data_IF_123081925806
#
_entry.id   IF_123081925806
#
_cell.length_a   1.000
_cell.length_b   1.000
_cell.length_c   1.000
_cell.angle_alpha   90.00
_cell.angle_beta   90.00
_cell.angle_gamma   90.00
#
_symmetry.space_group_name_H-M   'P 1'
#
loop_
_entity.id
_entity.type
_entity.pdbx_description
1 polymer ?
#
# COMPACT_ATOMS: atom_id res chain seq x y z
N UNK A 1 28.25 22.73 47.63
CA UNK A 1 28.20 22.53 46.27
C UNK A 1 27.70 23.74 46.21
N UNK A 2 28.17 24.82 44.79
CA UNK A 2 27.78 26.22 44.78
C UNK A 2 26.61 25.53 43.60
N UNK A 3 25.29 25.96 44.34
CA UNK A 3 24.21 26.50 43.54
C UNK A 3 24.31 27.00 41.81
N UNK A 4 25.16 27.92 42.14
CA UNK A 4 25.44 28.55 40.78
C UNK A 4 26.18 28.09 39.62
N UNK A 5 26.90 26.94 39.65
CA UNK A 5 27.82 25.98 39.19
C UNK A 5 26.11 25.02 38.59
N UNK A 6 25.47 24.40 39.26
CA UNK A 6 24.40 23.54 39.08
C UNK A 6 23.72 24.58 37.95
N UNK A 7 23.13 25.60 37.64
CA UNK A 7 22.90 26.45 37.11
C UNK A 7 23.09 26.62 35.54
N UNK A 8 24.52 27.00 35.95
CA UNK A 8 25.01 27.09 34.38
C UNK A 8 25.32 25.89 33.41
N UNK A 9 25.03 24.98 34.25
CA UNK A 9 25.23 23.81 33.57
C UNK A 9 24.01 23.11 32.50
N UNK A 10 22.86 23.38 33.24
CA UNK A 10 21.99 23.10 32.65
C UNK A 10 21.29 24.07 31.44
N UNK A 11 22.07 25.25 31.47
CA UNK A 11 21.92 26.31 30.27
C UNK A 11 22.68 26.06 28.85
N UNK A 12 24.10 25.06 29.14
CA UNK A 12 24.12 24.17 28.01
C UNK A 12 24.03 23.33 27.46
N UNK A 13 22.77 22.78 27.86
CA UNK A 13 21.84 21.46 27.47
C UNK A 13 21.02 22.00 26.46
N UNK A 14 20.42 23.77 26.20
CA UNK A 14 19.20 23.88 25.37
C UNK A 14 19.70 23.92 23.91
N UNK A 15 20.86 23.84 23.45
CA UNK A 15 21.57 23.98 22.09
C UNK A 15 21.45 22.98 21.17
N UNK A 16 20.08 22.05 20.87
CA UNK A 16 20.08 21.40 20.17
C UNK A 16 18.61 21.34 19.64
N UNK A 17 17.90 22.23 18.81
CA UNK A 17 16.89 21.85 17.55
C UNK A 17 16.98 22.56 16.50
N UNK A 18 17.42 21.43 15.57
CA UNK A 18 17.65 22.36 14.01
C UNK A 18 16.35 21.44 13.84
N UNK A 19 15.30 21.68 13.17
CA UNK A 19 14.13 21.18 12.13
C UNK A 19 14.59 22.10 11.34
N UNK A 20 15.06 20.97 10.09
CA UNK A 20 14.44 21.08 8.70
C UNK A 20 14.52 22.69 7.83
N UNK A 21 15.54 22.77 6.87
CA UNK A 21 15.26 22.61 5.11
C UNK A 21 16.07 21.81 4.51
N UNK A 22 14.90 20.94 3.62
CA UNK A 22 15.07 20.61 2.35
C UNK A 22 16.87 20.70 1.79
N UNK A 23 17.65 19.72 2.19
CA UNK A 23 18.63 19.11 1.10
C UNK A 23 18.15 17.92 0.00
N UNK A 24 17.48 18.12 -0.94
CA UNK A 24 17.81 16.51 -1.96
C UNK A 24 19.03 15.96 -1.49
N UNK A 25 18.87 14.81 -1.28
CA UNK A 25 20.56 14.12 -1.11
C UNK A 25 20.03 13.21 -1.89
N UNK A 26 21.09 13.98 -2.92
CA UNK A 26 21.78 13.21 -4.54
C UNK A 26 23.28 12.52 -3.47
N UNK A 27 22.48 11.15 -3.45
CA UNK A 27 23.48 10.05 -3.10
C UNK A 27 24.33 9.49 -3.90
N UNK A 28 25.26 10.01 -4.52
CA UNK A 28 26.38 9.39 -5.68
C UNK A 28 25.96 8.07 -5.60
N UNK A 29 25.54 7.47 -6.43
CA UNK A 29 25.51 6.19 -6.22
C UNK A 29 26.92 5.80 -7.07
N UNK A 30 27.87 5.40 -5.98
CA UNK A 30 29.33 4.78 -6.57
C UNK A 30 29.27 3.30 -6.99
N UNK A 31 28.58 3.86 -8.35
CA UNK A 31 28.69 2.59 -9.70
C UNK A 31 30.14 2.76 -9.96
N UNK A 32 31.23 2.70 -9.56
CA UNK A 32 32.30 2.67 -10.25
C UNK A 32 33.05 1.49 -10.26
N UNK A 33 32.15 0.32 -10.89
CA UNK A 33 33.33 -0.77 -11.19
C UNK A 33 31.55 -1.65 -12.23
N UNK A 34 30.48 -1.37 -13.01
CA UNK A 34 30.05 -1.73 -13.73
C UNK A 34 30.55 -1.00 -15.54
N UNK A 35 30.49 -0.38 -15.50
CA UNK A 35 31.18 0.24 -17.23
C UNK A 35 32.27 0.75 -17.77
N UNK A 36 33.37 -0.21 -18.01
CA UNK A 36 33.96 0.12 -18.64
C UNK A 36 33.41 -0.43 -20.08
N UNK A 37 33.75 0.21 -21.02
CA UNK A 37 33.21 0.22 -22.64
C UNK A 37 32.22 1.15 -22.84
N UNK A 38 32.29 1.68 -24.13
CA UNK A 38 32.01 2.22 -24.49
C UNK A 38 31.91 3.96 -24.48
N UNK A 39 33.08 4.40 -24.80
CA UNK A 39 33.20 5.95 -25.79
C UNK A 39 32.44 5.62 -27.23
N UNK A 40 31.46 6.61 -27.17
CA UNK A 40 31.02 6.96 -28.26
C UNK A 40 29.57 6.79 -28.84
N UNK A 41 28.58 6.97 -27.52
CA UNK A 41 27.23 7.48 -28.46
C UNK A 41 26.59 8.64 -27.96
N UNK A 42 26.12 8.99 -28.63
CA UNK A 42 25.42 10.67 -28.24
C UNK A 42 23.60 10.29 -27.69
N UNK A 43 23.55 9.94 -26.42
CA UNK A 43 22.24 10.01 -25.69
C UNK A 43 21.63 10.90 -26.07
N UNK A 44 20.72 10.98 -27.26
CA UNK A 44 19.94 11.42 -27.40
C UNK A 44 18.80 11.14 -26.11
N UNK A 45 17.79 12.40 -25.33
CA UNK A 45 17.46 12.80 -24.12
C UNK A 45 15.91 11.47 -24.60
N UNK A 46 16.09 10.41 -24.37
CA UNK A 46 14.73 9.62 -24.04
C UNK A 46 14.16 10.26 -23.47
N UNK A 47 12.80 10.91 -23.39
CA UNK A 47 11.79 11.24 -22.76
C UNK A 47 11.04 10.26 -22.73
N UNK A 48 11.02 9.90 -21.35
CA UNK A 48 9.78 8.59 -21.53
C UNK A 48 8.40 9.73 -21.51
N UNK A 49 7.73 8.73 -22.49
CA UNK A 49 6.41 9.52 -22.04
C UNK A 49 5.76 9.12 -21.06
N UNK A 50 5.28 9.96 -19.57
CA UNK A 50 4.22 9.83 -18.73
C UNK A 50 3.47 8.44 -18.76
N UNK A 51 3.58 7.65 -18.61
CA UNK A 51 2.11 6.47 -19.17
C UNK A 51 3.12 4.91 -20.31
N UNK A 52 4.51 4.89 -20.11
CA UNK A 52 5.04 3.63 -20.78
C UNK A 52 5.61 2.94 -19.22
N UNK A 53 6.12 3.19 -18.71
CA UNK A 53 6.51 2.89 -16.99
C UNK A 53 5.65 2.07 -16.26
N UNK A 54 4.31 2.08 -16.39
CA UNK A 54 3.27 1.63 -15.33
C UNK A 54 3.22 0.26 -15.85
N UNK A 55 3.31 -0.24 -17.32
CA UNK A 55 2.73 -1.87 -17.97
C UNK A 55 4.61 -2.40 -17.50
N UNK A 56 5.20 -2.17 -16.93
CA UNK A 56 6.71 -2.72 -16.70
C UNK A 56 6.32 -3.22 -15.16
N UNK A 57 5.90 -2.05 -14.43
CA UNK A 57 5.77 -2.41 -12.70
C UNK A 57 4.11 -3.56 -12.32
N UNK A 58 3.78 -3.73 -13.92
CA UNK A 58 1.84 -4.50 -13.64
C UNK A 58 2.36 -6.07 -13.64
N UNK A 59 3.59 -6.13 -14.26
CA UNK A 59 4.33 -7.67 -14.62
C UNK A 59 4.67 -8.09 -13.26
N UNK A 60 5.40 -7.50 -12.73
CA UNK A 60 6.41 -8.35 -11.70
C UNK A 60 5.44 -8.05 -9.90
N UNK A 61 4.64 -8.96 -9.63
CA UNK A 61 3.89 -8.34 -8.43
C UNK A 61 4.96 -8.43 -7.25
N UNK A 62 6.33 -8.37 -7.18
CA UNK A 62 7.11 -7.68 -6.01
C UNK A 62 7.64 -6.87 -6.34
N UNK A 63 7.17 -5.84 -7.60
CA UNK A 63 7.93 -4.40 -7.94
C UNK A 63 7.75 -3.67 -6.41
N UNK A 64 8.24 -2.59 -6.49
CA UNK A 64 7.97 -1.61 -5.17
C UNK A 64 7.07 -0.39 -5.58
N UNK A 65 6.04 -0.34 -5.25
CA UNK A 65 5.82 0.87 -5.63
C UNK A 65 6.33 2.73 -5.44
N UNK A 66 6.46 3.08 -6.31
CA UNK A 66 7.36 4.32 -6.52
C UNK A 66 6.31 5.22 -6.87
N UNK A 67 5.19 4.86 -7.09
CA UNK A 67 4.01 5.76 -8.02
C UNK A 67 2.87 6.01 -7.00
N UNK A 68 2.96 7.05 -5.76
CA UNK A 68 1.62 7.38 -5.19
C UNK A 68 0.36 7.90 -6.03
N UNK A 69 0.63 8.33 -6.99
CA UNK A 69 -0.81 8.49 -7.69
C UNK A 69 -1.69 7.41 -8.49
N UNK A 70 -0.65 6.50 -8.56
CA UNK A 70 -1.34 4.78 -9.65
C UNK A 70 -1.21 3.88 -8.11
N UNK A 71 -2.37 3.72 -7.39
CA UNK A 71 -2.71 3.22 -5.86
C UNK A 71 -2.94 1.96 -6.08
N UNK A 72 -2.73 1.37 -7.33
CA UNK A 72 -3.03 -0.45 -8.13
C UNK A 72 -2.28 -1.25 -8.40
N UNK A 73 -1.31 -0.79 -8.32
CA UNK A 73 0.17 -1.56 -9.29
C UNK A 73 0.66 -2.67 -8.26
N UNK A 74 0.24 -3.57 -8.11
CA UNK A 74 0.94 -5.14 -7.78
C UNK A 74 1.06 -4.93 -6.31
N UNK A 75 0.27 -3.82 -5.24
CA UNK A 75 0.07 -3.69 -3.93
C UNK A 75 -1.13 -4.66 -2.98
N UNK A 76 -0.43 -6.04 -3.16
CA UNK A 76 -1.39 -6.78 -1.94
C UNK A 76 -2.23 -6.20 -0.75
N UNK A 77 -1.45 -4.95 -0.36
CA UNK A 77 -2.27 -4.34 0.69
C UNK A 77 -3.09 -3.14 0.27
N UNK A 78 -3.35 -2.63 -0.88
CA UNK A 78 -4.35 -1.59 -1.66
C UNK A 78 -5.32 -2.91 -2.04
N UNK A 79 -5.16 -4.09 -2.65
CA UNK A 79 -5.85 -4.55 -3.11
C UNK A 79 -7.27 -5.26 -1.61
N UNK A 80 -6.43 -5.60 -0.62
CA UNK A 80 -6.92 -5.94 0.20
C UNK A 80 -7.79 -4.72 1.24
N UNK A 81 -7.12 -3.56 1.38
CA UNK A 81 -8.12 -2.05 1.54
C UNK A 81 -9.45 -2.04 0.44
N UNK A 82 -9.11 -1.94 -1.19
CA UNK A 82 -10.16 -2.34 -1.56
C UNK A 82 -11.05 -2.86 -1.04
N UNK A 83 -10.79 -4.16 -0.90
CA UNK A 83 -11.99 -5.39 -0.77
C UNK A 83 -12.95 -5.14 0.73
N UNK A 84 -11.90 -4.47 1.56
CA UNK A 84 -12.55 -4.11 3.15
C UNK A 84 -13.40 -2.63 2.66
N UNK A 85 -12.96 -1.49 2.17
CA UNK A 85 -14.25 -0.75 1.47
C UNK A 85 -15.45 -1.07 1.16
N UNK A 86 -15.32 -1.89 -0.01
CA UNK A 86 -16.37 -2.13 -0.34
C UNK A 86 -17.12 -3.05 0.65
N UNK A 87 -16.53 -4.36 1.21
CA UNK A 87 -17.71 -4.96 2.49
C UNK A 87 -18.09 -3.89 3.21
N UNK A 88 -17.23 -2.92 3.89
CA UNK A 88 -17.94 -1.98 4.68
C UNK A 88 -18.43 -1.06 4.28
N UNK A 89 -18.87 -0.43 2.74
CA UNK A 89 -19.73 0.06 2.30
C UNK A 89 -21.13 -0.20 1.98
N UNK A 90 -21.17 -1.72 2.30
CA UNK A 90 -22.61 -2.21 2.29
C UNK A 90 -23.45 -2.21 3.35
N UNK A 91 -23.10 -1.74 4.35
CA UNK A 91 -23.56 -1.38 5.83
C UNK A 91 -24.48 -2.48 6.81
N UNK A 92 -24.20 -4.03 5.58
CA UNK A 92 -24.93 -5.23 6.12
C UNK A 92 -24.01 -6.18 6.70
N UNK A 93 -22.74 -5.42 6.15
CA UNK A 93 -21.57 -6.76 7.17
C UNK A 93 -20.56 -5.82 7.36
N UNK A 94 -19.77 -6.32 8.70
CA UNK A 94 -18.45 -5.94 8.90
C UNK A 94 -17.43 -7.01 8.49
N UNK A 95 -15.92 -6.15 7.91
CA UNK A 95 -15.54 -6.60 7.23
C UNK A 95 -14.27 -7.30 8.87
N UNK A 96 -14.02 -8.30 8.25
CA UNK A 96 -13.01 -9.37 9.47
C UNK A 96 -11.93 -9.45 8.66
N UNK A 97 -11.17 -10.77 8.72
CA UNK A 97 -9.87 -11.00 7.89
C UNK A 97 -10.17 -10.75 6.76
N UNK A 98 -9.31 -10.27 6.37
CA UNK A 98 -9.08 -10.10 4.69
C UNK A 98 -7.44 -10.44 3.99
N UNK A 99 -7.29 -11.53 3.60
CA UNK A 99 -5.76 -12.08 2.93
C UNK A 99 -6.02 -12.51 1.49
N UNK A 100 -4.58 -12.16 1.25
CA UNK A 100 -4.35 -12.67 -0.40
C UNK A 100 -3.24 -13.71 -0.47
N UNK A 101 -3.89 -14.81 -0.97
CA UNK A 101 -2.54 -15.98 -1.44
C UNK A 101 -2.62 -16.24 -2.81
N UNK A 102 -1.37 -15.61 -3.68
CA UNK A 102 -1.48 -15.62 -5.29
C UNK A 102 -2.77 -15.11 -5.54
N UNK A 103 -3.23 -16.17 -7.34
CA UNK A 103 -4.64 -15.59 -7.00
C UNK A 103 -5.85 -15.88 -6.48
N UNK A 104 -5.91 -16.19 -5.07
CA UNK A 104 -6.99 -16.02 -4.26
C UNK A 104 -7.07 -14.77 -3.39
N UNK A 105 -7.95 -14.33 -2.84
CA UNK A 105 -8.28 -13.56 -2.32
C UNK A 105 -9.83 -14.00 -1.42
N UNK A 106 -9.00 -14.52 -0.29
CA UNK A 106 -10.50 -14.72 1.22
C UNK A 106 -10.85 -13.33 1.72
N UNK A 107 -12.14 -13.17 2.05
CA UNK A 107 -12.81 -12.43 2.07
C UNK A 107 -13.44 -12.83 3.53
N UNK A 108 -13.57 -12.94 5.27
CA UNK A 108 -14.33 -13.12 6.11
C UNK A 108 -15.17 -11.90 6.40
N UNK A 109 -16.66 -12.04 6.71
CA UNK A 109 -16.96 -11.00 6.89
C UNK A 109 -18.23 -11.82 7.73
N UNK A 110 -18.40 -10.70 9.13
CA UNK A 110 -19.56 -11.03 9.64
C UNK A 110 -20.87 -10.27 9.61
N UNK A 111 -22.46 -10.38 10.07
CA UNK A 111 -23.30 -9.76 9.39
C UNK A 111 -23.43 -8.55 10.80
N UNK A 112 -23.76 -7.25 10.62
CA UNK A 112 -23.84 -6.38 11.61
C UNK A 112 -25.05 -6.46 12.33
N UNK A 113 -26.20 -7.25 11.58
CA UNK A 113 -27.15 -7.55 12.70
C UNK A 113 -27.63 -9.21 12.32
N UNK A 114 -28.68 -9.45 12.60
CA UNK A 114 -29.74 -10.58 12.87
C UNK A 114 -30.05 -10.36 11.70
N UNK A 115 -29.35 -11.40 10.26
CA UNK A 115 -30.38 -11.83 9.24
C UNK A 115 -30.70 -13.09 9.04
N UNK A 116 -32.04 -13.27 8.61
CA UNK A 116 -32.43 -14.52 8.10
C UNK A 116 -31.98 -15.24 7.49
N UNK A 117 -31.85 -16.51 6.84
CA UNK A 117 -31.10 -17.75 6.29
C UNK A 117 -31.17 -16.83 4.53
N UNK A 118 -32.08 -16.41 3.99
CA UNK A 118 -32.70 -15.84 2.75
C UNK A 118 -31.99 -14.49 2.96
N UNK A 119 -32.20 -13.84 3.91
CA UNK A 119 -31.51 -12.27 3.47
C UNK A 119 -29.92 -12.47 3.54
N UNK A 120 -29.62 -13.60 4.68
CA UNK A 120 -28.12 -13.89 4.79
C UNK A 120 -27.69 -13.80 3.45
N UNK A 121 -27.70 -15.28 2.78
CA UNK A 121 -27.93 -15.60 1.20
C UNK A 121 -27.76 -14.76 0.00
N UNK A 122 -28.87 -13.80 0.47
CA UNK A 122 -28.87 -12.56 -0.58
C UNK A 122 -27.87 -11.68 -0.99
N UNK A 123 -27.32 -10.91 -0.03
CA UNK A 123 -26.77 -9.85 0.25
C UNK A 123 -25.08 -10.58 0.66
N UNK A 124 -24.57 -11.82 0.60
CA UNK A 124 -23.75 -12.75 0.24
C UNK A 124 -23.59 -12.61 -0.80
N UNK A 125 -24.46 -13.18 -2.15
CA UNK A 125 -24.55 -12.85 -3.43
C UNK A 125 -23.96 -11.54 -3.85
N UNK A 126 -24.89 -11.02 -3.43
CA UNK A 126 -24.69 -9.27 -4.15
C UNK A 126 -23.27 -8.97 -3.73
N UNK A 127 -23.12 -8.83 -2.53
CA UNK A 127 -21.21 -8.53 -1.78
C UNK A 127 -20.43 -9.52 -2.82
N UNK A 128 -19.86 -10.92 -3.03
CA UNK A 128 -19.49 -11.27 -4.09
C UNK A 128 -19.37 -10.74 -5.04
N UNK A 129 -20.79 -10.48 -5.74
CA UNK A 129 -20.61 -9.85 -6.78
C UNK A 129 -19.56 -8.55 -7.16
N UNK A 130 -19.88 -7.95 -6.08
CA UNK A 130 -19.36 -6.55 -6.24
C UNK A 130 -17.67 -6.38 -5.98
N UNK A 131 -16.90 -7.59 -5.17
CA UNK A 131 -15.96 -7.92 -5.04
C UNK A 131 -15.20 -8.37 -6.26
N UNK A 132 -15.96 -9.52 -7.20
CA UNK A 132 -15.53 -9.75 -8.52
C UNK A 132 -15.25 -8.86 -9.48
N UNK A 133 -16.45 -8.17 -9.59
CA UNK A 133 -16.40 -6.73 -10.16
C UNK A 133 -15.29 -5.85 -9.97
N UNK A 134 -14.66 -5.59 -8.69
CA UNK A 134 -13.91 -4.77 -8.54
C UNK A 134 -11.85 -5.07 -8.30
N UNK A 135 -11.85 -6.56 -8.34
CA UNK A 135 -11.00 -6.84 -8.11
C UNK A 135 -10.76 -8.62 -9.51
N UNK A 136 -11.46 -8.38 -10.28
CA UNK A 136 -11.35 -9.22 -11.07
C UNK A 136 -10.36 -10.49 -11.53
N UNK A 137 -9.01 -10.02 -10.73
CA UNK A 137 -7.75 -10.88 -11.12
C UNK A 137 -8.07 -11.89 -9.78
N UNK A 138 -8.39 -11.78 -8.95
CA UNK A 138 -8.58 -13.26 -7.95
C UNK A 138 -9.94 -13.51 -7.79
N UNK A 139 -9.37 -14.81 -7.38
CA UNK A 139 -10.53 -15.66 -7.03
C UNK A 139 -10.87 -15.53 -5.83
N UNK A 140 -12.90 -14.88 -5.53
CA UNK A 140 -13.20 -14.44 -4.31
C UNK A 140 -13.78 -15.75 -3.63
N UNK A 141 -12.94 -16.01 -2.32
CA UNK A 141 -13.46 -16.83 -1.57
C UNK A 141 -14.23 -15.98 -0.40
N UNK A 142 -15.36 -15.83 -0.41
CA UNK A 142 -16.40 -15.27 0.77
C UNK A 142 -16.83 -16.07 1.85
N UNK A 143 -16.14 -15.66 3.21
CA UNK A 143 -16.65 -16.41 4.02
C UNK A 143 -17.44 -15.67 5.08
N UNK A 144 -18.64 -15.97 5.08
CA UNK A 144 -19.67 -15.40 6.18
C UNK A 144 -19.72 -16.19 7.42
N UNK A 145 -19.24 -15.61 8.43
CA UNK A 145 -19.32 -15.87 10.10
C UNK A 145 -20.54 -15.65 10.37
N UNK A 146 -21.22 -16.14 10.88
CA UNK A 146 -22.54 -16.38 11.65
C UNK A 146 -22.62 -15.78 13.05
N UNK A 147 -23.21 -14.26 13.43
CA UNK A 147 -23.17 -14.21 15.13
C UNK A 147 -24.28 -15.04 15.37
N UNK A 148 -23.60 -16.79 16.00
CA UNK A 148 -24.79 -17.23 16.79
C UNK A 148 -25.34 -16.80 18.30
#
# INVERSE_FOLDING_TARGET
MNKLAIFIVILFLSACNVWSNNEAGVQPLETRNALKDNEGSKMEPTTYLEGEITDIADRNPNFLDLNNENEAHNNRGAYQQKLREIVESTQVFDAGMIYINGHRAVVNVTPTRQLSERELEKHANELEKKLVNAVPRFKIDLRVRNNG
#
